data_IF_214303286370
#
_entry.id   IF_214303286370
#
_cell.length_a   1.000
_cell.length_b   1.000
_cell.length_c   1.000
_cell.angle_alpha   90.00
_cell.angle_beta   90.00
_cell.angle_gamma   90.00
#
_symmetry.space_group_name_H-M   'P 1'
#
loop_
_entity.id
_entity.type
_entity.pdbx_description
1 polymer ?
#
# COMPACT_ATOMS: atom_id res chain seq x y z
N UNK A 1 4.22 26.07 5.59
CA UNK A 1 5.57 24.88 5.40
C UNK A 1 4.01 23.97 6.98
N UNK A 2 3.60 22.71 5.87
CA UNK A 2 3.20 21.76 6.44
C UNK A 2 3.81 21.06 7.61
N UNK A 3 3.34 21.05 8.97
CA UNK A 3 4.05 20.99 9.92
C UNK A 3 3.93 18.75 9.42
N UNK A 4 4.86 17.84 9.93
CA UNK A 4 4.68 16.49 10.22
C UNK A 4 3.59 16.45 10.85
N UNK A 5 3.22 15.01 10.59
CA UNK A 5 2.03 14.88 12.01
C UNK A 5 2.83 14.12 13.44
N UNK A 6 1.93 14.51 14.17
CA UNK A 6 2.10 14.47 15.47
C UNK A 6 2.32 12.62 15.57
N UNK A 7 3.19 11.63 16.53
CA UNK A 7 3.58 10.87 16.96
C UNK A 7 2.38 10.21 16.99
N UNK A 8 1.26 10.64 18.21
CA UNK A 8 -0.05 10.07 18.39
C UNK A 8 -1.10 10.10 16.50
N UNK A 9 -0.92 10.53 15.83
CA UNK A 9 -1.95 10.07 14.66
C UNK A 9 -1.12 9.05 14.28
N UNK A 10 0.12 8.99 14.34
CA UNK A 10 0.40 7.31 13.98
C UNK A 10 0.24 6.43 14.55
N UNK A 11 -0.20 6.44 15.68
CA UNK A 11 -0.23 5.45 16.46
C UNK A 11 -1.86 5.16 16.41
N UNK A 12 -2.66 5.96 16.45
CA UNK A 12 -3.53 6.11 15.59
C UNK A 12 -4.14 5.51 14.64
N UNK A 13 -3.49 5.91 13.05
CA UNK A 13 -3.89 4.80 12.34
C UNK A 13 -3.42 4.06 12.49
N UNK A 14 -2.17 3.43 12.82
CA UNK A 14 -1.72 2.21 12.96
C UNK A 14 -2.91 1.27 13.50
N UNK A 15 -3.67 1.93 15.11
CA UNK A 15 -4.79 1.43 15.74
C UNK A 15 -5.80 1.06 14.93
N UNK A 16 -6.69 1.89 14.11
CA UNK A 16 -7.44 1.32 12.92
C UNK A 16 -6.97 0.74 12.17
N UNK A 17 -5.26 0.67 11.30
CA UNK A 17 -5.11 -0.22 10.16
C UNK A 17 -5.44 -1.76 11.08
N UNK A 18 -4.72 -1.73 12.33
CA UNK A 18 -4.56 -3.24 13.05
C UNK A 18 -5.76 -3.47 13.36
N UNK A 19 -7.07 -3.17 13.88
CA UNK A 19 -8.22 -3.20 13.82
C UNK A 19 -9.04 -4.22 12.35
N UNK A 20 -8.47 -3.47 11.55
CA UNK A 20 -9.12 -3.95 10.09
C UNK A 20 -7.70 -5.07 9.51
N UNK A 21 -6.94 -5.50 9.49
CA UNK A 21 -6.61 -6.09 9.61
C UNK A 21 -6.86 -7.51 9.80
N UNK A 22 -7.03 -7.38 11.41
CA UNK A 22 -7.62 -8.84 12.44
C UNK A 22 -8.88 -8.86 12.10
N UNK A 23 -9.87 -8.23 11.40
CA UNK A 23 -10.87 -8.58 10.81
C UNK A 23 -11.11 -9.37 9.78
N UNK A 24 -9.62 -9.66 8.99
CA UNK A 24 -9.67 -10.23 8.06
C UNK A 24 -8.70 -11.52 8.35
N UNK A 25 -7.90 -11.60 9.71
CA UNK A 25 -7.40 -13.03 10.57
C UNK A 25 -5.71 -12.40 9.83
N UNK A 26 -5.36 -11.00 9.97
CA UNK A 26 -3.88 -11.04 9.24
C UNK A 26 -3.53 -9.75 10.78
N UNK A 27 -2.17 -10.33 10.52
CA UNK A 27 -1.70 -9.35 11.91
C UNK A 27 -0.58 -8.95 11.40
N UNK A 28 0.12 -7.81 11.34
CA UNK A 28 1.20 -7.12 10.88
C UNK A 28 1.92 -6.41 12.30
N UNK A 29 3.29 -6.92 12.59
CA UNK A 29 4.25 -6.76 13.32
C UNK A 29 4.69 -4.94 13.35
N UNK A 30 4.18 -4.50 12.30
CA UNK A 30 4.99 -2.96 12.32
C UNK A 30 4.55 -2.13 13.19
N UNK A 31 5.37 -1.50 13.36
CA UNK A 31 4.89 -0.18 14.61
C UNK A 31 4.66 1.04 13.98
N UNK A 32 4.32 2.01 14.97
CA UNK A 32 4.13 3.36 14.85
C UNK A 32 5.25 3.91 13.89
N UNK A 33 6.51 3.88 15.09
CA UNK A 33 7.21 4.80 14.84
C UNK A 33 8.44 4.25 13.50
N UNK A 34 7.97 2.87 12.96
CA UNK A 34 8.57 2.13 11.90
C UNK A 34 7.50 2.95 10.38
N UNK A 35 6.61 3.20 10.69
CA UNK A 35 5.65 3.67 9.69
C UNK A 35 6.05 5.31 9.60
N UNK A 36 5.98 6.10 10.70
CA UNK A 36 6.71 7.31 10.72
C UNK A 36 8.15 7.56 10.25
N UNK A 37 9.08 6.61 10.49
CA UNK A 37 10.39 6.64 9.54
C UNK A 37 10.67 5.84 8.24
N UNK A 38 9.74 5.28 7.57
CA UNK A 38 8.85 5.06 6.14
C UNK A 38 8.54 6.15 5.66
N UNK A 39 8.01 7.01 6.00
CA UNK A 39 7.46 8.25 5.66
C UNK A 39 8.30 9.20 4.97
N UNK A 40 9.43 8.99 5.87
CA UNK A 40 10.63 9.99 6.12
C UNK A 40 11.67 9.46 4.70
N UNK A 41 11.68 8.19 4.04
CA UNK A 41 12.61 7.36 3.65
C UNK A 41 13.08 8.34 2.33
N UNK A 42 13.68 8.67 1.60
CA UNK A 42 14.18 8.80 0.28
C UNK A 42 13.67 7.56 -1.04
N UNK A 43 12.95 8.68 -1.80
CA UNK A 43 12.40 7.56 -3.12
C UNK A 43 12.08 8.46 -4.42
N UNK A 44 12.42 7.62 -5.19
CA UNK A 44 12.68 8.50 -6.39
C UNK A 44 10.64 8.82 -7.02
N UNK A 45 9.96 8.14 -6.23
CA UNK A 45 8.31 8.70 -6.26
C UNK A 45 8.11 9.83 -5.49
N UNK A 46 6.49 10.49 -5.77
CA UNK A 46 6.24 11.59 -5.24
C UNK A 46 6.09 10.62 -4.15
N UNK A 47 6.18 11.64 -2.39
CA UNK A 47 5.40 11.22 -1.64
C UNK A 47 4.14 11.63 -1.57
N UNK A 48 3.49 10.73 -1.02
CA UNK A 48 1.96 11.25 -0.45
C UNK A 48 1.98 12.29 0.96
N UNK A 49 0.88 13.16 1.00
CA UNK A 49 1.03 14.13 2.23
C UNK A 49 1.08 13.06 3.12
N UNK A 50 1.67 12.97 4.58
CA UNK A 50 1.12 12.40 5.62
C UNK A 50 0.14 12.11 6.28
N UNK A 51 -0.10 13.23 6.05
CA UNK A 51 -1.94 13.74 6.65
C UNK A 51 -2.89 13.08 6.31
N UNK A 52 -3.02 12.92 5.10
CA UNK A 52 -4.05 12.36 4.10
C UNK A 52 -3.80 10.78 4.11
N UNK A 53 -2.54 10.11 3.94
CA UNK A 53 -2.20 8.89 4.12
C UNK A 53 -2.53 8.20 5.41
N UNK A 54 -2.17 9.00 6.80
CA UNK A 54 -2.85 8.43 7.91
C UNK A 54 -4.34 8.01 8.10
N UNK A 55 -5.56 9.73 7.39
CA UNK A 55 -6.58 9.19 6.93
C UNK A 55 -7.08 8.30 5.91
N UNK A 56 -6.33 7.36 5.56
CA UNK A 56 -6.94 6.38 5.03
C UNK A 56 -6.78 5.44 5.48
N UNK A 57 -7.19 3.99 6.15
CA UNK A 57 -6.94 2.53 6.43
C UNK A 57 -6.38 1.67 5.82
N UNK A 58 -6.40 1.79 4.14
CA UNK A 58 -6.36 1.05 3.63
C UNK A 58 -4.97 1.32 2.86
N UNK A 59 -4.17 2.69 2.46
CA UNK A 59 -3.38 3.38 2.65
C UNK A 59 -2.04 3.46 3.97
N UNK A 60 -2.78 2.95 4.86
CA UNK A 60 -2.03 2.68 6.78
C UNK A 60 -1.71 1.18 6.21
N UNK A 61 -2.57 0.35 5.93
CA UNK A 61 -2.07 -0.84 5.96
C UNK A 61 -1.05 -1.74 4.65
N UNK A 62 -1.18 -0.30 3.59
CA UNK A 62 -0.12 -0.97 2.44
C UNK A 62 0.97 -0.70 3.09
N UNK A 63 1.63 0.18 3.55
CA UNK A 63 2.49 0.93 4.01
C UNK A 63 3.27 -0.42 5.27
N UNK A 64 2.44 -0.92 6.18
CA UNK A 64 2.84 -1.86 7.19
C UNK A 64 3.07 -2.70 6.62
N UNK A 65 2.30 -3.26 5.90
CA UNK A 65 2.67 -4.69 5.30
C UNK A 65 3.80 -4.38 3.93
N UNK A 66 4.20 -3.43 3.66
CA UNK A 66 5.82 -2.92 2.61
C UNK A 66 6.65 -3.17 3.65
N UNK A 67 6.53 -2.28 5.02
CA UNK A 67 7.57 -2.19 6.04
C UNK A 67 7.84 -3.62 6.46
N UNK A 68 7.08 -4.60 6.39
CA UNK A 68 6.67 -6.28 7.58
C UNK A 68 7.80 -6.82 6.13
N UNK A 69 7.50 -6.71 5.05
CA UNK A 69 7.86 -7.64 3.73
C UNK A 69 9.30 -7.20 3.59
N UNK A 70 9.53 -5.41 3.93
CA UNK A 70 10.89 -5.25 3.48
C UNK A 70 12.15 -5.52 4.68
N UNK A 71 11.33 -5.94 5.90
CA UNK A 71 11.82 -6.12 7.22
C UNK A 71 12.16 -7.63 7.04
N UNK A 72 10.58 -8.63 6.59
CA UNK A 72 11.68 -10.03 5.95
C UNK A 72 12.42 -10.11 5.21
N UNK A 73 12.70 -9.24 4.51
CA UNK A 73 13.76 -9.67 3.64
C UNK A 73 15.36 -8.90 3.73
N UNK A 74 15.22 -9.25 5.19
CA UNK A 74 16.51 -8.79 6.39
C UNK A 74 16.92 -7.02 5.77
N UNK A 75 16.18 -6.29 5.53
CA UNK A 75 16.58 -4.91 5.40
C UNK A 75 16.14 -3.97 6.90
N UNK A 76 17.07 -3.12 6.88
CA UNK A 76 16.30 -2.03 8.09
C UNK A 76 15.85 -1.10 7.39
N UNK A 77 14.81 -0.28 8.54
CA UNK A 77 14.44 1.08 7.65
C UNK A 77 15.30 2.05 8.24
N UNK A 78 16.57 2.64 7.35
CA UNK A 78 17.05 3.84 6.53
C UNK A 78 16.94 4.74 6.24
N UNK A 79 17.30 6.05 5.74
CA UNK A 79 16.25 6.78 4.89
C UNK A 79 16.77 6.85 3.73
N UNK A 80 18.30 5.76 3.08
CA UNK A 80 18.04 5.45 1.85
C UNK A 80 17.70 4.03 1.44
N UNK A 81 17.06 3.49 2.63
CA UNK A 81 16.64 1.88 2.09
C UNK A 81 15.94 1.62 0.54
N UNK A 82 15.14 2.82 0.48
CA UNK A 82 14.51 1.98 -0.77
C UNK A 82 15.08 3.01 -1.82
N UNK A 83 15.98 3.63 -2.58
CA UNK A 83 16.95 4.31 -3.35
C UNK A 83 18.04 3.12 -3.58
N UNK A 84 18.47 2.65 -2.53
CA UNK A 84 19.79 1.42 -2.43
C UNK A 84 18.85 -0.02 -2.67
N UNK A 85 17.83 -0.38 -2.74
CA UNK A 85 16.93 -1.50 -2.92
C UNK A 85 15.52 -1.75 -3.64
N UNK A 86 16.12 -0.69 -4.81
CA UNK A 86 14.61 -0.64 -5.50
C UNK A 86 13.96 -1.32 -6.22
N UNK A 87 14.93 -2.81 -6.70
CA UNK A 87 13.77 -3.34 -7.27
C UNK A 87 13.47 -4.67 -6.05
N UNK A 88 14.27 -4.81 -5.48
CA UNK A 88 13.31 -5.32 -3.97
C UNK A 88 12.32 -5.24 -3.39
N UNK A 89 12.15 -3.41 -3.44
CA UNK A 89 11.19 -2.75 -2.79
C UNK A 89 10.14 -2.78 -3.71
N UNK A 90 10.08 -2.90 -4.89
CA UNK A 90 8.73 -3.01 -5.63
C UNK A 90 8.62 -4.37 -5.86
N UNK A 91 8.74 -5.47 -4.87
CA UNK A 91 8.66 -6.80 -5.03
C UNK A 91 7.52 -6.61 -3.71
N UNK A 92 8.16 -5.70 -2.70
CA UNK A 92 7.55 -5.90 -1.35
C UNK A 92 6.27 -4.80 -1.82
N UNK A 93 6.36 -3.78 -2.52
CA UNK A 93 4.71 -2.62 -3.11
C UNK A 93 4.20 -3.39 -3.23
N UNK A 94 4.51 -4.13 -4.79
CA UNK A 94 3.23 -5.18 -5.10
C UNK A 94 2.31 -6.32 -4.17
N UNK A 95 3.38 -6.95 -3.10
CA UNK A 95 3.08 -7.77 -1.88
C UNK A 95 1.91 -6.67 -1.25
N UNK A 96 2.19 -5.92 -0.54
CA UNK A 96 1.63 -4.52 0.11
C UNK A 96 0.35 -3.91 -0.88
N UNK A 97 0.33 -4.05 -1.99
CA UNK A 97 -0.97 -3.46 -2.68
C UNK A 97 -2.03 -4.64 -3.11
N UNK A 98 -1.55 -6.15 -3.20
CA UNK A 98 -2.27 -7.18 -3.62
C UNK A 98 -2.57 -7.29 -1.97
N UNK A 99 -2.14 -7.06 -0.88
CA UNK A 99 -2.98 -7.48 0.39
C UNK A 99 -3.84 -6.32 0.75
N UNK A 100 -3.45 -5.22 0.63
CA UNK A 100 -4.34 -3.87 0.46
C UNK A 100 -5.93 -3.84 -0.78
N UNK A 101 -5.22 -4.25 -1.40
CA UNK A 101 -6.85 -4.62 -2.61
C UNK A 101 -7.46 -5.71 -2.24
N UNK A 102 -7.21 -6.74 -1.98
CA UNK A 102 -7.89 -8.04 -1.22
C UNK A 102 -8.88 -7.02 -0.18
N UNK A 103 -8.39 -6.69 0.90
CA UNK A 103 -9.06 -6.30 2.29
C UNK A 103 -9.73 -5.30 1.57
N UNK A 104 -9.87 -4.13 0.94
CA UNK A 104 -10.60 -3.43 0.15
C UNK A 104 -11.83 -3.77 -0.32
N UNK A 105 -11.51 -5.05 -1.33
CA UNK A 105 -12.67 -5.87 -1.98
C UNK A 105 -13.44 -6.63 -0.46
N UNK A 106 -13.21 -7.31 -0.11
CA UNK A 106 -13.93 -7.48 1.13
C UNK A 106 -14.54 -6.49 2.16
N UNK A 107 -13.99 -5.74 1.66
CA UNK A 107 -14.92 -4.68 2.73
C UNK A 107 -15.83 -3.55 1.91
N UNK A 108 -15.73 -3.95 0.34
CA UNK A 108 -17.00 -3.37 -1.00
C UNK A 108 -16.07 -1.70 -0.67
N UNK A 109 -15.25 -1.86 -0.58
CA UNK A 109 -14.23 -0.21 -0.60
C UNK A 109 -14.73 0.20 -2.14
N UNK A 110 -15.39 0.59 -3.15
CA UNK A 110 -15.43 1.25 -4.55
C UNK A 110 -14.21 2.15 -4.38
N UNK A 111 -14.90 3.35 -3.93
CA UNK A 111 -14.05 4.39 -4.37
C UNK A 111 -12.70 3.80 -3.89
N UNK A 112 -12.05 3.29 -2.81
CA UNK A 112 -10.68 3.20 -2.81
C UNK A 112 -10.06 1.84 -3.89
N UNK A 113 -10.73 1.22 -4.54
CA UNK A 113 -10.26 0.50 -5.42
C UNK A 113 -10.51 0.96 -6.71
N UNK A 114 -11.16 1.75 -7.03
CA UNK A 114 -11.07 2.76 -8.07
C UNK A 114 -9.98 3.55 -8.19
N UNK A 115 -9.55 4.59 -7.20
CA UNK A 115 -8.41 4.56 -7.01
C UNK A 115 -7.08 4.26 -7.38
N UNK A 116 -7.30 2.78 -6.58
CA UNK A 116 -5.92 2.03 -6.82
C UNK A 116 -6.01 1.49 -8.06
N UNK A 117 -6.62 1.15 -9.15
CA UNK A 117 -6.83 0.97 -10.11
C UNK A 117 -6.03 2.15 -11.37
N UNK A 118 -6.42 3.13 -10.91
CA UNK A 118 -5.28 4.38 -11.74
C UNK A 118 -4.12 4.51 -11.12
N UNK A 119 -3.87 4.29 -9.93
CA UNK A 119 -2.37 3.74 -9.35
C UNK A 119 -1.57 2.78 -10.21
N UNK A 120 -2.33 1.73 -10.19
CA UNK A 120 -1.88 0.49 -11.13
C UNK A 120 -1.30 0.83 -12.67
N UNK A 121 -2.10 1.57 -12.94
CA UNK A 121 -1.90 2.16 -14.52
C UNK A 121 -0.64 2.72 -14.85
N UNK A 122 -0.69 3.58 -13.65
CA UNK A 122 0.55 4.50 -13.70
C UNK A 122 1.99 3.71 -13.65
N UNK A 123 1.76 2.86 -12.05
CA UNK A 123 3.05 1.88 -11.88
C UNK A 123 3.14 0.58 -13.06
N UNK A 124 2.41 0.37 -13.95
CA UNK A 124 2.51 -0.66 -15.32
C UNK A 124 3.49 0.23 -16.39
N UNK A 125 3.24 1.48 -16.09
CA UNK A 125 4.37 1.88 -17.06
C UNK A 125 6.14 2.92 -16.65
N UNK A 126 5.59 2.07 -14.95
CA UNK A 126 7.10 3.20 -14.67
C UNK A 126 8.75 2.41 -15.37
N UNK A 127 9.58 3.12 -15.42
CA UNK A 127 10.47 2.75 -15.96
C UNK A 127 11.72 1.95 -15.31
N UNK A 128 11.74 1.90 -14.02
CA UNK A 128 12.28 1.27 -13.15
C UNK A 128 12.35 0.07 -12.77
N UNK A 129 10.90 -0.48 -13.19
CA UNK A 129 10.81 -1.91 -13.12
C UNK A 129 11.39 -2.67 -13.96
N UNK A 130 11.82 -4.12 -13.70
CA UNK A 130 12.14 -5.23 -14.36
C UNK A 130 11.23 -6.05 -15.13
N UNK A 131 11.32 -5.90 -16.34
CA UNK A 131 10.37 -6.78 -17.23
C UNK A 131 9.37 -7.85 -16.25
N UNK A 132 10.05 -9.35 -15.48
CA UNK A 132 9.33 -9.22 -14.44
C UNK A 132 8.19 -8.80 -13.96
N UNK A 133 8.84 -7.72 -13.14
CA UNK A 133 8.12 -6.91 -12.19
C UNK A 133 6.92 -6.48 -13.09
N UNK A 134 7.05 -5.37 -14.40
CA UNK A 134 6.33 -5.06 -15.73
C UNK A 134 4.47 -6.18 -15.60
N UNK A 135 5.39 -7.33 -15.97
CA UNK A 135 4.43 -8.54 -16.43
C UNK A 135 3.56 -8.50 -14.63
N UNK A 136 4.48 -9.20 -14.17
CA UNK A 136 3.38 -8.95 -12.72
C UNK A 136 2.17 -7.80 -12.05
N UNK A 137 2.57 -6.27 -12.46
CA UNK A 137 1.62 -5.05 -12.30
C UNK A 137 1.02 -6.06 -13.29
N UNK A 138 0.99 -5.31 -14.29
CA UNK A 138 -0.59 -5.71 -15.66
C UNK A 138 -0.97 -7.00 -15.40
N UNK A 139 -0.44 -8.31 -14.61
CA UNK A 139 -1.17 -9.50 -14.39
C UNK A 139 -2.30 -8.79 -13.43
N UNK A 140 -1.81 -8.03 -11.99
CA UNK A 140 -2.65 -7.48 -11.06
C UNK A 140 -3.79 -6.44 -11.33
N UNK A 141 -3.13 -5.98 -12.21
CA UNK A 141 -3.89 -4.31 -13.02
C UNK A 141 -5.34 -5.19 -13.73
N UNK A 142 -5.00 -6.36 -14.01
CA UNK A 142 -5.77 -6.99 -14.91
C UNK A 142 -7.55 -7.79 -13.80
N UNK A 143 -6.48 -8.55 -12.56
CA UNK A 143 -7.36 -9.12 -11.82
C UNK A 143 -8.10 -7.71 -10.99
N UNK A 144 -7.63 -6.38 -10.51
CA UNK A 144 -8.43 -5.69 -10.12
C UNK A 144 -10.04 -5.08 -11.17
N UNK A 145 -9.50 -4.71 -12.26
CA UNK A 145 -10.03 -4.39 -13.13
C UNK A 145 -11.71 -5.55 -13.50
N UNK A 146 -11.08 -6.80 -13.51
CA UNK A 146 -12.30 -7.74 -13.88
C UNK A 146 -13.15 -7.72 -12.60
N UNK A 147 -12.68 -7.39 -10.99
CA UNK A 147 -13.20 -7.47 -9.81
C UNK A 147 -13.69 -6.39 -9.95
N UNK A 148 -13.71 -5.53 -10.34
CA UNK A 148 -14.23 -4.13 -10.30
C UNK A 148 -15.58 -3.74 -11.33
N UNK A 149 -15.18 -4.53 -12.60
CA UNK A 149 -16.05 -5.03 -13.32
C UNK A 149 -17.63 -5.49 -13.10
N UNK A 150 -16.88 -6.68 -12.18
CA UNK A 150 -18.24 -7.83 -11.53
C UNK A 150 -18.60 -7.30 -10.59
N UNK A 151 -18.33 -6.17 -9.45
CA UNK A 151 -18.91 -5.55 -8.52
C UNK A 151 -19.84 -4.71 -9.22
N UNK A 152 -18.89 -3.46 -9.72
CA UNK A 152 -20.58 -2.57 -10.48
C UNK A 152 -21.86 -3.30 -11.35
N UNK A 153 -21.45 -4.62 -11.90
CA UNK A 153 -22.67 -5.56 -12.51
C UNK A 153 -23.65 -6.17 -11.30
N UNK A 154 -22.96 -6.62 -10.02
CA UNK A 154 -23.69 -7.19 -9.20
C UNK A 154 -24.02 -5.90 -7.99
N UNK A 155 -24.02 -4.87 -8.18
CA UNK A 155 -24.81 -3.80 -7.69
C UNK A 155 -26.10 -3.18 -8.55
N UNK A 156 -26.43 -4.08 -9.58
CA UNK A 156 -28.00 -3.65 -10.27
C UNK A 156 -29.08 -4.96 -9.61
N UNK A 157 -28.90 -5.57 -8.73
CA UNK A 157 -30.14 -6.17 -8.29
C UNK A 157 -30.27 -6.26 -7.41
N UNK A 158 -30.93 -4.99 -6.86
CA UNK A 158 -31.72 -5.04 -5.80
C UNK A 158 -33.27 -4.01 -5.71
#
# INVERSE_FOLDING_TARGET
>A
MESFPPTAAFEEAVGRARKLLARHGLLCPTRPEELEAWLQTDTPYPNPSPDELLRNPFLVIHELIEIAAVKRMGLHITKDVIVRNLERINDAHLEAARTEVDIAVRERALGHLESRLEDLRAWCEDPLLTPGQKAAYEGFRRKVETILASMRTGNGQV
#
